data_IF_501732827128
#
_entry.id   IF_501732827128
#
_cell.length_a   1.000
_cell.length_b   1.000
_cell.length_c   1.000
_cell.angle_alpha   90.00
_cell.angle_beta   90.00
_cell.angle_gamma   90.00
#
_symmetry.space_group_name_H-M   'P 1'
#
loop_
_entity.id
_entity.type
_entity.pdbx_description
1 polymer ?
#
# COMPACT_ATOMS: atom_id res chain seq x y z
N UNK A 1 18.66 -4.49 -23.87
CA UNK A 1 18.82 -6.06 -23.46
C UNK A 1 17.81 -6.69 -22.33
N UNK A 2 17.11 -6.13 -21.40
CA UNK A 2 16.14 -6.48 -20.63
C UNK A 2 14.96 -7.40 -21.17
N UNK A 3 14.94 -6.54 -22.53
CA UNK A 3 13.43 -7.40 -23.20
C UNK A 3 13.69 -8.48 -23.79
N UNK A 4 15.15 -8.72 -24.44
CA UNK A 4 15.76 -9.96 -24.87
C UNK A 4 15.94 -10.77 -23.52
N UNK A 5 16.35 -10.64 -22.74
CA UNK A 5 16.48 -11.71 -21.63
C UNK A 5 14.43 -12.26 -21.19
N UNK A 6 13.67 -10.93 -21.08
CA UNK A 6 12.47 -11.14 -20.99
C UNK A 6 11.65 -12.14 -22.07
N UNK A 7 11.97 -11.93 -23.32
CA UNK A 7 11.48 -12.58 -24.58
C UNK A 7 12.06 -14.03 -24.26
N UNK A 8 13.76 -13.83 -24.62
CA UNK A 8 14.01 -15.92 -24.24
C UNK A 8 13.19 -16.59 -23.05
N UNK A 9 13.04 -15.90 -21.68
CA UNK A 9 12.26 -16.55 -20.99
C UNK A 9 10.85 -16.91 -20.99
N UNK A 10 10.23 -16.10 -21.62
CA UNK A 10 9.01 -16.56 -22.22
C UNK A 10 8.94 -17.13 -23.19
N UNK A 11 9.48 -17.29 -24.29
CA UNK A 11 9.55 -18.26 -25.36
C UNK A 11 10.01 -19.39 -24.85
N UNK A 12 10.64 -19.86 -24.22
CA UNK A 12 11.39 -21.28 -23.48
C UNK A 12 10.06 -21.47 -22.75
N UNK A 13 9.99 -22.98 -21.98
CA UNK A 13 9.20 -23.54 -21.58
C UNK A 13 9.65 -23.78 -19.95
N UNK A 14 10.06 -22.10 -19.91
CA UNK A 14 10.55 -21.96 -17.98
C UNK A 14 9.21 -21.91 -17.46
N UNK A 15 9.45 -23.03 -16.52
CA UNK A 15 8.73 -23.07 -15.18
C UNK A 15 8.35 -21.72 -14.70
N UNK A 16 6.47 -21.04 -14.18
CA UNK A 16 6.36 -19.96 -13.67
C UNK A 16 7.26 -19.75 -12.85
N UNK A 17 7.71 -20.35 -12.01
CA UNK A 17 8.22 -19.97 -10.72
C UNK A 17 10.75 -19.10 -10.84
N UNK A 18 10.77 -19.94 -12.14
CA UNK A 18 11.87 -19.68 -12.82
C UNK A 18 11.60 -17.88 -13.44
N UNK A 19 10.31 -17.80 -14.32
CA UNK A 19 9.93 -16.66 -14.72
C UNK A 19 9.88 -15.54 -14.03
N UNK A 20 9.19 -15.71 -12.32
CA UNK A 20 8.96 -14.69 -11.16
C UNK A 20 10.39 -14.52 -10.67
N UNK A 21 11.08 -15.57 -10.40
CA UNK A 21 12.74 -14.70 -9.96
C UNK A 21 13.05 -14.08 -11.30
N UNK A 22 13.14 -14.08 -12.49
CA UNK A 22 13.60 -13.08 -13.59
C UNK A 22 13.00 -11.47 -13.28
N UNK A 23 11.71 -11.74 -13.30
CA UNK A 23 11.46 -9.98 -12.33
C UNK A 23 11.49 -9.49 -11.69
N UNK A 24 11.69 -10.46 -10.71
CA UNK A 24 11.85 -10.66 -8.84
C UNK A 24 13.58 -9.60 -9.01
N UNK A 25 14.32 -10.61 -9.79
CA UNK A 25 16.17 -10.09 -10.17
C UNK A 25 15.84 -8.01 -11.19
N UNK A 26 14.71 -7.82 -11.69
CA UNK A 26 14.66 -6.83 -13.03
C UNK A 26 14.57 -5.50 -12.06
N UNK A 27 14.66 -4.47 -12.54
CA UNK A 27 14.35 -2.86 -12.08
C UNK A 27 12.39 -2.75 -11.62
N UNK A 28 12.38 -2.16 -11.00
CA UNK A 28 11.37 -2.56 -10.46
C UNK A 28 10.77 -0.73 -11.11
N UNK A 29 10.31 -0.88 -12.48
CA UNK A 29 9.61 0.36 -12.89
C UNK A 29 8.26 -0.26 -13.95
N UNK A 30 8.05 0.71 -14.47
CA UNK A 30 6.26 0.62 -14.88
C UNK A 30 7.26 -0.38 -16.34
N UNK A 31 7.94 -0.19 -17.40
CA UNK A 31 8.60 -0.64 -18.38
C UNK A 31 8.74 -2.49 -17.81
N UNK A 32 9.50 -2.64 -16.74
CA UNK A 32 9.06 -4.09 -16.35
C UNK A 32 7.88 -4.77 -15.68
N UNK A 33 6.80 -3.81 -15.36
CA UNK A 33 5.70 -4.21 -15.08
C UNK A 33 4.59 -4.34 -16.43
N UNK A 34 4.97 -3.90 -17.47
CA UNK A 34 4.49 -3.66 -18.19
C UNK A 34 4.23 -5.15 -19.06
N UNK A 35 5.57 -5.28 -19.05
CA UNK A 35 6.16 -7.27 -19.39
C UNK A 35 5.50 -8.10 -18.63
N UNK A 36 5.71 -7.79 -17.42
CA UNK A 36 4.82 -9.11 -16.55
C UNK A 36 3.31 -8.54 -16.80
N UNK A 37 2.02 -7.94 -16.98
CA UNK A 37 1.43 -7.91 -16.90
C UNK A 37 0.95 -8.67 -18.49
N UNK A 38 1.55 -8.67 -19.19
CA UNK A 38 1.57 -9.35 -20.60
C UNK A 38 1.69 -11.03 -20.72
N UNK A 39 2.63 -10.88 -19.45
CA UNK A 39 3.23 -12.78 -18.92
C UNK A 39 1.97 -13.80 -18.63
N UNK A 40 0.97 -13.13 -17.82
CA UNK A 40 -0.36 -13.99 -17.57
C UNK A 40 -0.57 -13.89 -15.93
N UNK A 41 -1.49 -13.85 -15.84
CA UNK A 41 -2.25 -13.35 -14.08
C UNK A 41 -1.14 -14.39 -13.08
N UNK A 42 -1.11 -15.30 -13.22
CA UNK A 42 -0.59 -15.79 -12.07
C UNK A 42 1.05 -15.64 -12.28
N UNK A 43 1.84 -15.41 -13.44
CA UNK A 43 3.14 -14.69 -13.10
C UNK A 43 3.27 -13.08 -12.33
N UNK A 44 2.87 -12.61 -12.28
CA UNK A 44 1.84 -11.34 -12.09
C UNK A 44 1.54 -11.53 -10.56
N UNK A 45 0.51 -12.39 -10.19
CA UNK A 45 0.35 -11.87 -8.99
C UNK A 45 1.41 -12.81 -8.28
N UNK A 46 2.36 -13.62 -8.39
CA UNK A 46 3.57 -14.23 -7.57
C UNK A 46 4.57 -13.04 -7.70
N UNK A 47 4.50 -12.63 -8.68
CA UNK A 47 5.90 -11.82 -8.62
C UNK A 47 5.09 -10.46 -7.26
N UNK A 48 4.13 -10.06 -7.25
CA UNK A 48 3.50 -8.62 -6.38
C UNK A 48 3.82 -9.43 -5.11
N UNK A 49 3.36 -10.76 -4.91
CA UNK A 49 3.19 -11.71 -3.61
C UNK A 49 4.57 -11.61 -2.92
N UNK A 50 5.65 -11.57 -3.80
CA UNK A 50 6.84 -11.77 -3.43
C UNK A 50 8.26 -10.36 -3.37
N UNK A 51 7.27 -9.68 -3.97
CA UNK A 51 8.30 -8.63 -4.61
C UNK A 51 8.81 -7.62 -3.58
N UNK A 52 10.04 -7.33 -3.47
CA UNK A 52 10.62 -6.27 -2.23
C UNK A 52 10.33 -4.68 -2.87
N UNK A 53 9.59 -3.99 -2.44
CA UNK A 53 9.73 -2.81 -2.85
C UNK A 53 10.87 -1.71 -2.87
N UNK A 54 10.72 -1.19 -4.04
CA UNK A 54 12.54 -0.28 -4.00
C UNK A 54 12.20 1.15 -4.67
N UNK A 55 11.11 1.44 -4.71
CA UNK A 55 10.24 2.30 -5.44
C UNK A 55 11.13 4.21 -5.46
N UNK A 56 12.35 3.98 -5.06
CA UNK A 56 13.00 5.54 -4.51
C UNK A 56 12.84 6.47 -6.35
N UNK A 57 13.41 5.32 -7.12
CA UNK A 57 13.97 5.93 -8.71
C UNK A 57 13.18 5.98 -9.17
N UNK A 58 11.63 5.93 -8.90
CA UNK A 58 10.52 5.99 -10.04
C UNK A 58 9.66 6.93 -9.70
N UNK A 59 8.69 7.24 -10.48
CA UNK A 59 7.86 8.68 -10.89
C UNK A 59 6.92 7.84 -10.07
N UNK A 60 5.90 8.98 -9.68
CA UNK A 60 4.82 9.18 -8.41
C UNK A 60 3.74 8.38 -9.01
N UNK A 61 3.16 8.50 -10.18
CA UNK A 61 2.51 7.10 -10.77
C UNK A 61 2.65 6.16 -11.27
N UNK A 62 4.11 5.69 -11.05
CA UNK A 62 5.16 4.16 -10.80
C UNK A 62 4.67 3.80 -9.58
N UNK A 63 4.62 4.35 -8.47
CA UNK A 63 4.63 4.25 -6.89
C UNK A 63 3.06 4.20 -6.84
N UNK A 64 1.95 4.76 -7.07
CA UNK A 64 0.91 4.58 -6.86
C UNK A 64 0.48 3.75 -7.05
N UNK A 65 0.88 3.06 -8.94
CA UNK A 65 0.64 1.68 -9.72
C UNK A 65 1.03 0.52 -8.56
N UNK A 66 2.08 0.16 -7.90
CA UNK A 66 3.03 -0.22 -7.68
C UNK A 66 2.27 -0.30 -5.96
N UNK A 67 1.85 0.20 -5.41
CA UNK A 67 1.14 0.49 -4.37
C UNK A 67 -0.51 -0.40 -4.71
N UNK A 68 -1.28 0.20 -5.84
CA UNK A 68 -2.10 -0.76 -6.28
C UNK A 68 -2.27 -1.81 -6.25
N UNK A 69 -1.14 -2.66 -6.66
CA UNK A 69 -0.91 -3.86 -7.28
C UNK A 69 -0.59 -4.59 -5.39
N UNK A 70 0.26 -3.97 -5.07
CA UNK A 70 0.39 -4.35 -3.80
C UNK A 70 -0.87 -4.96 -2.78
N UNK A 71 -2.05 -4.07 -2.76
CA UNK A 71 -3.39 -3.79 -2.37
C UNK A 71 -4.35 -4.96 -3.01
N UNK A 72 -3.62 -5.15 -3.78
CA UNK A 72 -4.37 -6.39 -4.71
C UNK A 72 -4.32 -7.58 -4.12
N UNK A 73 -2.95 -7.98 -4.18
CA UNK A 73 -2.38 -9.15 -3.57
C UNK A 73 -2.42 -9.25 -1.99
N UNK A 74 -3.42 -8.13 -1.31
CA UNK A 74 -3.53 -7.87 0.12
C UNK A 74 -2.65 -8.31 0.98
N UNK A 75 -1.15 -7.39 0.15
CA UNK A 75 0.30 -6.94 1.12
C UNK A 75 0.09 -5.63 1.55
N UNK A 76 -1.13 -5.38 2.75
CA UNK A 76 -1.84 -4.00 3.17
C UNK A 76 -0.51 -3.68 4.11
N UNK A 77 0.29 -4.75 4.78
CA UNK A 77 1.06 -3.77 5.41
C UNK A 77 2.41 -3.16 5.23
N UNK A 78 3.06 -3.87 3.78
CA UNK A 78 3.52 -3.54 2.84
C UNK A 78 3.10 -2.25 2.25
N UNK A 79 1.68 -1.68 1.59
CA UNK A 79 1.92 -0.71 0.73
C UNK A 79 1.37 0.57 1.62
N UNK A 80 0.95 0.28 3.13
CA UNK A 80 1.31 0.71 4.08
C UNK A 80 2.72 2.19 4.30
N UNK A 81 3.31 1.00 4.63
CA UNK A 81 5.05 1.39 4.97
C UNK A 81 5.39 1.99 3.32
N UNK A 82 5.07 1.11 2.47
CA UNK A 82 5.69 2.45 1.37
C UNK A 82 5.12 3.66 1.24
N UNK A 83 3.50 3.64 1.51
CA UNK A 83 2.81 5.18 1.81
C UNK A 83 2.88 5.82 2.25
N UNK A 84 3.76 5.46 3.62
CA UNK A 84 4.09 6.54 4.52
C UNK A 84 5.84 7.42 4.20
N UNK A 85 6.44 6.38 3.41
CA UNK A 85 8.05 6.25 3.21
C UNK A 85 7.60 7.76 2.02
N UNK A 86 6.70 7.49 1.06
CA UNK A 86 6.27 8.34 0.28
C UNK A 86 5.49 9.34 -0.06
N UNK A 87 4.65 9.83 1.04
CA UNK A 87 3.53 9.72 1.71
C UNK A 87 3.17 11.00 1.16
N UNK A 88 4.26 12.19 0.88
CA UNK A 88 4.42 13.46 0.20
C UNK A 88 3.67 12.90 -1.72
N UNK A 89 3.80 12.07 -2.31
CA UNK A 89 3.75 11.76 -3.23
C UNK A 89 2.73 11.68 -3.63
N UNK A 90 1.76 10.84 -2.53
CA UNK A 90 0.66 10.20 -2.55
C UNK A 90 -0.64 10.72 -2.19
N UNK A 91 -1.91 10.56 -2.92
CA UNK A 91 -3.09 11.62 -2.26
C UNK A 91 -3.59 11.07 -0.85
N UNK A 92 -4.46 11.99 -0.13
CA UNK A 92 -4.97 11.74 1.09
C UNK A 92 -6.13 10.63 0.44
N UNK A 93 -6.76 10.59 -0.43
CA UNK A 93 -7.63 9.86 -0.44
C UNK A 93 -8.00 8.68 -0.62
N UNK A 94 -6.27 8.57 -1.48
CA UNK A 94 -5.78 7.13 -1.33
C UNK A 94 -5.16 6.10 -0.28
N UNK A 95 -4.44 7.38 0.64
CA UNK A 95 -3.82 6.57 1.59
C UNK A 95 -5.16 6.38 2.74
N UNK A 96 -6.43 7.22 2.28
CA UNK A 96 -7.43 6.45 2.82
C UNK A 96 -8.18 5.06 3.22
N UNK A 97 -7.96 5.00 1.70
CA UNK A 97 -8.53 3.59 0.97
C UNK A 97 -7.48 2.74 1.65
N UNK A 98 -6.36 2.51 2.10
CA UNK A 98 -5.36 1.53 2.34
C UNK A 98 -5.49 1.53 3.59
N UNK A 99 -5.74 2.58 4.27
CA UNK A 99 -5.64 2.44 5.63
C UNK A 99 -7.06 1.26 5.90
N UNK A 100 -7.78 1.74 5.18
CA UNK A 100 -9.37 1.18 5.45
C UNK A 100 -9.04 -0.78 5.39
N UNK A 101 -8.26 -0.84 3.95
CA UNK A 101 -8.14 -2.03 3.51
C UNK A 101 -7.39 -2.76 4.53
N UNK A 102 -5.85 -2.32 4.88
CA UNK A 102 -5.20 -3.05 5.58
C UNK A 102 -6.23 -2.96 7.21
N UNK A 103 -6.83 -2.39 7.66
CA UNK A 103 -7.59 -2.70 8.83
C UNK A 103 -8.93 -3.88 9.15
N UNK A 104 -9.58 -3.75 7.85
CA UNK A 104 -10.81 -4.47 7.45
C UNK A 104 -10.81 -5.96 6.50
N UNK A 105 -9.62 -6.23 6.19
CA UNK A 105 -9.35 -7.20 4.88
C UNK A 105 -7.94 -7.77 5.71
N UNK A 106 -7.77 -8.99 5.96
CA UNK A 106 -6.82 -9.67 6.00
C UNK A 106 -5.87 -9.64 5.08
N UNK A 107 -4.89 -9.04 5.58
CA UNK A 107 -3.16 -8.90 4.91
C UNK A 107 -2.69 -10.41 5.02
N UNK A 108 -2.02 -10.68 3.72
CA UNK A 108 -0.89 -12.16 3.50
C UNK A 108 0.53 -11.84 4.36
N UNK A 109 0.76 -10.58 4.82
CA UNK A 109 1.94 -10.49 5.06
C UNK A 109 2.12 -9.29 6.20
N UNK A 110 3.11 -9.56 7.17
CA UNK A 110 3.07 -9.56 8.46
C UNK A 110 3.01 -8.32 9.29
N UNK A 111 2.24 -7.81 10.23
CA UNK A 111 1.90 -6.41 10.70
C UNK A 111 3.34 -5.93 10.75
N UNK A 112 4.11 -6.68 11.33
CA UNK A 112 5.89 -5.90 11.89
C UNK A 112 6.42 -5.12 10.81
N UNK A 113 5.74 -5.43 9.60
CA UNK A 113 6.47 -4.20 8.51
C UNK A 113 6.05 -2.96 8.32
N UNK A 114 4.64 -2.73 9.13
CA UNK A 114 4.24 -0.46 9.32
C UNK A 114 4.46 -1.23 11.02
N UNK A 115 5.01 0.17 11.40
CA UNK A 115 5.17 0.38 12.40
C UNK A 115 4.38 1.67 12.89
N UNK A 116 3.81 2.43 13.98
CA UNK A 116 2.88 2.62 14.55
C UNK A 116 3.31 4.37 14.06
N UNK A 117 4.81 4.95 13.79
CA UNK A 117 5.06 5.88 13.54
C UNK A 117 4.88 5.57 11.89
N UNK A 118 4.83 4.97 11.04
CA UNK A 118 4.23 5.24 9.72
C UNK A 118 2.53 5.37 9.76
N UNK A 119 1.92 4.95 10.64
CA UNK A 119 0.14 4.99 9.99
C UNK A 119 0.14 6.76 11.31
N UNK A 120 1.14 6.98 11.90
CA UNK A 120 0.79 7.93 12.45
C UNK A 120 1.10 9.57 11.29
N UNK A 121 2.33 9.53 10.16
CA UNK A 121 2.64 10.26 9.41
C UNK A 121 1.85 9.97 8.06
N UNK A 122 0.57 8.53 7.84
CA UNK A 122 -0.30 8.77 6.70
C UNK A 122 -1.05 9.77 7.46
N UNK A 123 -1.94 9.46 8.81
CA UNK A 123 -2.65 10.16 9.71
C UNK A 123 -2.39 11.81 9.64
N UNK A 124 -1.25 12.36 9.29
CA UNK A 124 -0.90 13.91 9.52
C UNK A 124 -1.34 14.37 7.39
N UNK A 125 -0.85 13.61 7.02
CA UNK A 125 -1.31 13.68 5.45
C UNK A 125 -3.21 13.75 5.80
N UNK A 126 -3.88 12.73 6.33
CA UNK A 126 -5.19 13.16 5.93
C UNK A 126 -5.52 14.22 6.80
N UNK A 127 -5.14 14.97 7.92
CA UNK A 127 -5.22 15.82 8.59
C UNK A 127 -5.00 17.43 8.01
N UNK A 128 -3.90 17.55 7.07
CA UNK A 128 -3.46 18.41 6.33
C UNK A 128 -3.98 18.25 4.79
N UNK A 129 -5.14 17.40 4.65
CA UNK A 129 -5.85 17.52 3.12
C UNK A 129 -7.22 17.33 3.36
N UNK A 130 -8.06 18.23 2.26
CA UNK A 130 -9.48 18.69 1.97
C UNK A 130 -10.29 17.36 1.32
N UNK A 131 -9.40 16.62 0.63
CA UNK A 131 -9.67 15.19 0.09
C UNK A 131 -10.60 14.47 0.92
N UNK A 132 -10.81 14.21 2.45
CA UNK A 132 -11.63 13.33 2.93
C UNK A 132 -11.98 13.90 3.82
N UNK A 133 -13.19 13.73 3.63
CA UNK A 133 -14.37 14.19 4.99
C UNK A 133 -14.06 13.66 6.18
N UNK A 134 -14.35 14.70 6.89
CA UNK A 134 -13.72 14.43 8.63
C UNK A 134 -14.57 13.10 9.22
N UNK A 135 -15.29 12.63 8.97
CA UNK A 135 -16.65 11.37 9.29
C UNK A 135 -15.38 10.34 8.67
N UNK A 136 -14.92 10.29 7.34
CA UNK A 136 -14.32 9.14 6.99
C UNK A 136 -13.29 9.26 7.56
N UNK A 137 -12.39 9.81 8.36
CA UNK A 137 -11.08 10.33 9.16
C UNK A 137 -11.27 9.84 10.13
N UNK A 138 -12.82 10.22 11.14
CA UNK A 138 -12.80 9.73 12.38
C UNK A 138 -13.19 7.95 12.19
N UNK A 139 -13.92 7.63 11.58
CA UNK A 139 -13.92 6.54 10.88
C UNK A 139 -12.46 5.34 11.53
N UNK A 140 -11.54 5.94 10.25
CA UNK A 140 -10.11 5.70 10.44
C UNK A 140 -9.42 5.85 12.05
N UNK A 141 -9.96 6.74 12.55
CA UNK A 141 -8.93 7.10 13.83
C UNK A 141 -9.58 5.43 14.91
N UNK A 142 -11.02 5.39 14.41
CA UNK A 142 -11.67 3.94 15.26
C UNK A 142 -11.08 2.83 15.31
N UNK A 143 -11.15 2.56 13.71
CA UNK A 143 -9.90 1.68 13.77
C UNK A 143 -8.79 1.36 13.74
N UNK A 144 -7.79 2.63 14.00
CA UNK A 144 -6.77 2.65 14.28
C UNK A 144 -6.07 3.13 15.92
N UNK A 145 -7.21 2.70 16.39
CA UNK A 145 -7.29 3.54 17.96
C UNK A 145 -6.43 2.88 18.72
N UNK A 146 -5.91 1.57 18.82
CA UNK A 146 -4.62 1.51 19.43
C UNK A 146 -3.20 1.93 19.07
N UNK A 147 -3.12 1.99 17.85
CA UNK A 147 -1.94 2.66 17.69
C UNK A 147 -2.00 4.01 17.97
N UNK A 148 -3.32 4.72 17.40
CA UNK A 148 -3.26 6.36 18.38
C UNK A 148 -3.38 6.69 19.70
N UNK A 149 -3.89 5.56 20.36
CA UNK A 149 -3.39 6.13 21.63
C UNK A 149 -2.28 5.69 22.82
N UNK A 150 -1.26 5.25 21.83
CA UNK A 150 -0.60 3.95 22.69
C UNK A 150 0.57 5.05 22.85
N UNK A 151 1.29 4.55 23.81
CA UNK A 151 2.25 5.39 24.57
C UNK A 151 3.43 5.96 23.83
N UNK A 152 3.37 7.24 23.53
CA UNK A 152 4.80 7.76 22.73
C UNK A 152 3.89 8.31 21.48
N UNK A 153 2.64 7.78 21.52
CA UNK A 153 2.04 8.37 19.95
C UNK A 153 1.85 10.24 19.83
N UNK A 154 2.74 9.96 18.61
CA UNK A 154 2.81 11.93 18.19
C UNK A 154 1.43 12.07 17.39
N UNK A 155 -0.09 11.68 17.15
CA UNK A 155 -0.73 12.06 16.65
C UNK A 155 -2.26 11.54 17.25
N UNK A 156 -2.55 11.66 18.65
CA UNK A 156 -3.63 11.60 19.04
C UNK A 156 -5.03 11.21 17.50
N UNK A 157 -6.26 10.71 18.06
CA UNK A 157 -7.15 10.89 17.08
C UNK A 157 -7.50 12.50 17.61
N UNK A 158 -7.93 12.70 16.28
CA UNK A 158 -8.71 14.47 15.82
C UNK A 158 -10.38 14.56 16.21
N UNK A 159 -10.39 13.74 15.08
CA UNK A 159 -11.90 13.81 14.46
C UNK A 159 -13.05 13.19 15.23
N UNK A 160 -12.94 12.03 16.11
CA UNK A 160 -13.52 11.14 16.60
C UNK A 160 -13.92 11.46 17.65
N UNK A 161 -13.26 12.27 18.44
CA UNK A 161 -13.80 12.84 19.78
C UNK A 161 -15.20 13.97 19.69
N UNK A 162 -14.87 14.56 18.51
CA UNK A 162 -16.04 15.41 17.73
C UNK A 162 -17.27 14.44 17.29
N UNK A 163 -16.48 13.51 16.36
CA UNK A 163 -17.82 12.84 15.75
C UNK A 163 -18.63 11.83 16.89
N UNK A 164 -17.85 11.30 18.06
CA UNK A 164 -18.53 10.59 19.27
C UNK A 164 -19.67 11.77 20.10
N UNK A 165 -19.20 12.62 20.16
CA UNK A 165 -19.82 13.79 20.84
C UNK A 165 -21.19 14.45 19.40
N UNK A 166 -20.74 14.60 18.79
CA UNK A 166 -21.81 15.25 17.83
C UNK A 166 -22.84 14.27 16.76
N UNK A 167 -22.55 13.27 16.65
CA UNK A 167 -23.09 12.29 15.81
C UNK A 167 -23.33 10.59 16.78
N UNK A 168 -24.71 11.08 17.11
CA UNK A 168 -25.29 9.61 18.08
C UNK A 168 -25.56 8.68 16.84
N UNK A 169 -25.55 8.79 15.22
CA UNK A 169 -25.41 7.31 14.65
C UNK A 169 -23.82 6.64 14.50
N UNK A 170 -22.98 7.12 14.89
CA UNK A 170 -21.85 6.66 15.25
C UNK A 170 -21.96 4.83 16.09
N UNK A 171 -22.80 4.89 17.08
CA UNK A 171 -22.76 3.73 17.78
C UNK A 171 -23.75 2.59 16.76
N UNK A 172 -24.43 2.98 16.11
CA UNK A 172 -25.72 2.40 15.70
C UNK A 172 -25.70 1.45 14.95
#
# INVERSE_FOLDING_TARGET
>A
YIEKIINKAMNENWSSERKVNIFLGLPQNRKVWNFLEKSGYGIEQRYWEKVYPRFFDIQSDDKLYGLQKLAEVKRHFTALDIAAMFKKEISAKFISVLLKKAALEKSVDSINIVHSWDIEELFKVLDESKEVENDEIANLEWLYLPVLVSVGSGRPPKMLHQELSNNPKFFV
#
